data_IF_945763738868
#
_entry.id   IF_945763738868
#
_cell.length_a   1.000
_cell.length_b   1.000
_cell.length_c   1.000
_cell.angle_alpha   90.00
_cell.angle_beta   90.00
_cell.angle_gamma   90.00
#
_symmetry.space_group_name_H-M   'P 1'
#
loop_
_entity.id
_entity.type
_entity.pdbx_description
1 polymer ?
#
# COMPACT_ATOMS: atom_id res chain seq x y z
N UNK A 1 26.53 -17.90 13.29
CA UNK A 1 25.84 -17.39 12.41
C UNK A 1 24.51 -16.51 12.25
N UNK A 2 24.76 -15.28 12.45
CA UNK A 2 23.91 -14.62 12.11
C UNK A 2 22.48 -14.89 10.85
N UNK A 3 21.70 -15.60 11.02
CA UNK A 3 20.68 -15.40 10.11
C UNK A 3 20.22 -14.19 9.80
N UNK A 4 20.11 -13.77 8.71
CA UNK A 4 19.85 -11.94 8.54
C UNK A 4 18.18 -12.37 8.76
N UNK A 5 17.66 -11.33 9.88
CA UNK A 5 17.10 -10.63 9.92
C UNK A 5 15.95 -10.96 9.02
N UNK A 6 14.36 -11.45 8.97
CA UNK A 6 13.59 -11.48 8.42
C UNK A 6 13.11 -10.09 7.72
N UNK A 7 13.35 -9.28 6.45
CA UNK A 7 13.18 -7.85 6.45
C UNK A 7 12.08 -7.74 6.44
N UNK A 8 11.30 -6.53 6.73
CA UNK A 8 10.00 -6.75 7.14
C UNK A 8 9.33 -6.47 5.52
N UNK A 9 7.87 -6.51 5.55
CA UNK A 9 7.55 -6.51 4.05
C UNK A 9 7.38 -4.94 3.45
N UNK A 10 7.64 -4.22 4.41
CA UNK A 10 7.94 -2.12 3.86
C UNK A 10 9.00 -2.65 3.52
N UNK A 11 10.43 -3.09 4.31
CA UNK A 11 11.77 -3.24 3.87
C UNK A 11 11.46 -3.57 2.36
N UNK A 12 11.08 -5.06 1.84
CA UNK A 12 11.21 -5.82 0.90
C UNK A 12 10.67 -4.82 -0.32
N UNK A 13 9.48 -4.16 -0.29
CA UNK A 13 8.96 -3.41 -1.20
C UNK A 13 9.10 -2.02 -1.31
N UNK A 14 10.03 -1.15 0.04
CA UNK A 14 10.54 0.04 -0.49
C UNK A 14 12.05 -0.11 -1.81
N UNK A 15 12.71 -1.52 -1.40
CA UNK A 15 13.70 -1.59 -2.71
C UNK A 15 12.75 -1.65 -4.32
N UNK A 16 11.43 -1.53 -4.23
CA UNK A 16 11.29 -1.59 -6.00
C UNK A 16 11.07 -0.01 -6.18
N UNK A 17 11.59 -0.33 -7.73
CA UNK A 17 11.66 1.19 -8.71
C UNK A 17 10.20 0.92 -8.74
N UNK A 18 9.47 2.75 -8.59
CA UNK A 18 8.19 3.07 -8.72
C UNK A 18 8.20 3.16 -10.70
N UNK A 19 7.34 2.50 -10.98
CA UNK A 19 7.65 2.57 -12.73
C UNK A 19 6.33 3.66 -12.96
N UNK A 20 6.00 4.47 -11.88
CA UNK A 20 4.58 5.27 -11.95
C UNK A 20 5.84 6.60 -12.44
N UNK A 21 4.90 7.81 -13.63
CA UNK A 21 5.22 8.93 -13.45
C UNK A 21 5.05 9.92 -12.50
N UNK A 22 6.29 10.72 -12.57
CA UNK A 22 6.34 11.87 -11.20
C UNK A 22 5.39 12.43 -10.71
N UNK A 23 4.48 12.87 -11.60
CA UNK A 23 3.37 13.94 -11.61
C UNK A 23 1.98 12.89 -11.04
N UNK A 24 1.84 11.25 -11.10
CA UNK A 24 0.82 10.18 -10.30
C UNK A 24 1.82 9.69 -9.87
N UNK A 25 2.83 9.70 -8.63
CA UNK A 25 3.34 9.47 -7.96
C UNK A 25 2.83 10.59 -6.20
N UNK A 26 1.69 10.51 -5.85
CA UNK A 26 0.87 11.26 -4.75
C UNK A 26 1.02 10.46 -3.69
N UNK A 27 0.60 9.13 -3.77
CA UNK A 27 1.04 8.43 -2.83
C UNK A 27 2.42 7.19 -2.70
N UNK A 28 2.74 6.90 -1.98
CA UNK A 28 4.14 6.01 -1.81
C UNK A 28 3.53 4.79 -2.66
N UNK A 29 4.37 4.08 -3.02
CA UNK A 29 4.37 2.95 -4.01
C UNK A 29 4.15 1.80 -2.99
N UNK A 30 5.18 1.56 -1.96
CA UNK A 30 5.04 0.67 -0.81
C UNK A 30 3.38 0.55 0.12
N UNK A 31 3.05 1.71 0.57
CA UNK A 31 1.56 1.99 0.93
C UNK A 31 0.72 1.09 0.10
N UNK A 32 0.74 1.54 -0.75
CA UNK A 32 -0.34 1.40 -2.07
C UNK A 32 -0.22 -0.16 -2.06
N UNK A 33 0.97 -0.77 -2.26
CA UNK A 33 0.80 -2.25 -2.45
C UNK A 33 0.89 -3.23 -1.05
N UNK A 34 0.82 -2.32 0.05
CA UNK A 34 0.51 -3.12 1.35
C UNK A 34 -0.94 -3.43 1.60
N UNK A 35 -1.23 -2.18 1.52
CA UNK A 35 -2.93 -1.71 1.62
C UNK A 35 -3.92 -2.91 0.81
N UNK A 36 -3.51 -2.81 -0.99
CA UNK A 36 -3.75 -3.84 -1.55
C UNK A 36 -3.82 -5.41 -0.81
N UNK A 37 -2.34 -5.52 -0.75
CA UNK A 37 -2.43 -7.14 -0.31
C UNK A 37 -3.26 -7.56 0.80
N UNK A 38 -3.03 -6.59 2.03
CA UNK A 38 -3.83 -6.51 3.15
C UNK A 38 -5.99 -6.33 3.10
N UNK A 39 -6.03 -5.90 2.16
CA UNK A 39 -7.15 -5.72 1.78
C UNK A 39 -8.01 -6.93 1.47
N UNK A 40 -7.14 -7.56 0.55
CA UNK A 40 -7.63 -8.52 -0.85
C UNK A 40 -7.37 -9.70 0.48
N UNK A 41 -6.57 -10.32 1.25
CA UNK A 41 -6.42 -11.26 2.66
C UNK A 41 -7.51 -10.97 3.18
N UNK A 42 -8.21 -9.82 3.30
CA UNK A 42 -9.59 -9.47 3.93
C UNK A 42 -11.03 -9.69 3.07
N UNK A 43 -10.59 -10.42 2.29
CA UNK A 43 -11.88 -10.50 0.97
C UNK A 43 -12.14 -9.30 0.10
N UNK A 44 -11.64 -8.27 -0.01
CA UNK A 44 -11.68 -6.89 -1.00
C UNK A 44 -11.39 -7.82 -2.55
N UNK A 45 -12.64 -7.42 -3.34
CA UNK A 45 -12.26 -7.88 -4.55
C UNK A 45 -12.61 -6.75 -5.84
N UNK A 46 -12.19 -5.63 -5.19
CA UNK A 46 -12.45 -4.42 -6.21
C UNK A 46 -11.89 -3.49 -5.78
N UNK A 47 -11.16 -2.21 -7.03
CA UNK A 47 -10.48 -1.23 -6.10
C UNK A 47 -11.47 -0.04 -5.35
N UNK A 48 -12.71 -0.29 -5.17
CA UNK A 48 -13.41 0.05 -4.36
C UNK A 48 -13.25 -0.33 -3.24
N UNK A 49 -13.37 -1.76 -3.07
CA UNK A 49 -13.49 -2.61 -1.44
C UNK A 49 -12.22 -2.00 -0.80
N UNK A 50 -11.19 -2.11 -1.69
CA UNK A 50 -9.68 -2.07 -1.15
C UNK A 50 -9.65 -0.74 -0.79
N UNK A 51 -10.16 0.75 -1.46
CA UNK A 51 -10.02 1.56 -0.54
C UNK A 51 -11.09 1.97 0.51
N UNK A 52 -12.42 1.23 0.42
CA UNK A 52 -12.98 1.31 1.41
C UNK A 52 -12.28 0.59 2.80
N UNK A 53 -11.62 -0.56 2.40
CA UNK A 53 -11.06 -1.22 3.63
C UNK A 53 -10.03 -0.11 4.19
N UNK A 54 -9.39 0.72 3.59
CA UNK A 54 -8.41 1.55 3.80
C UNK A 54 -8.92 2.70 4.97
N UNK A 55 -10.22 2.97 4.54
CA UNK A 55 -10.89 4.23 4.75
C UNK A 55 -11.50 3.71 6.19
N UNK A 56 -12.06 2.24 6.59
CA UNK A 56 -11.87 1.72 6.99
C UNK A 56 -10.82 1.29 8.44
N UNK A 57 -10.16 0.97 8.26
CA UNK A 57 -8.91 0.99 9.14
C UNK A 57 -7.79 2.11 9.35
N UNK A 58 -8.26 3.05 8.61
CA UNK A 58 -6.96 3.80 8.62
C UNK A 58 -5.77 4.09 9.84
N UNK A 59 -6.30 4.55 10.90
CA UNK A 59 -6.04 4.64 11.95
C UNK A 59 -4.92 3.25 12.76
N UNK A 60 -5.39 1.93 12.10
CA UNK A 60 -4.54 0.90 12.07
C UNK A 60 -3.30 1.37 11.29
N UNK A 61 -3.90 1.44 10.03
CA UNK A 61 -2.97 1.08 9.13
C UNK A 61 -1.83 2.13 9.42
N UNK A 62 -2.49 3.23 10.05
CA UNK A 62 -1.07 4.48 10.41
C UNK A 62 0.05 4.36 11.14
N UNK A 63 -0.21 3.00 11.69
CA UNK A 63 0.75 2.82 12.66
C UNK A 63 2.20 2.02 11.80
N UNK A 64 2.14 1.46 10.75
CA UNK A 64 3.14 1.16 10.18
C UNK A 64 3.00 1.32 8.80
N UNK A 65 2.51 2.61 8.66
CA UNK A 65 2.24 2.63 6.96
C UNK A 65 2.28 4.40 7.01
N UNK A 66 2.82 5.14 5.89
CA UNK A 66 3.39 6.97 6.25
C UNK A 66 1.83 7.67 5.49
N UNK A 67 1.06 7.03 4.44
CA UNK A 67 -0.26 7.50 3.95
C UNK A 67 -0.18 9.30 3.66
N UNK A 68 0.82 9.90 3.15
CA UNK A 68 0.96 11.32 3.52
C UNK A 68 -0.14 12.26 2.73
N UNK A 69 -0.89 11.29 1.90
CA UNK A 69 -2.20 11.98 1.86
C UNK A 69 -3.14 11.29 1.96
N UNK A 70 -3.32 10.30 2.69
CA UNK A 70 -4.54 9.16 3.63
C UNK A 70 -4.48 8.12 2.41
N UNK A 71 -5.51 7.69 2.58
CA UNK A 71 -5.86 6.50 1.62
C UNK A 71 -6.48 6.91 -0.17
N UNK A 72 -5.61 5.61 -0.51
CA UNK A 72 -5.65 6.15 -2.37
C UNK A 72 -6.81 5.74 -2.69
N UNK A 73 -7.80 6.52 -3.68
CA UNK A 73 -8.64 6.35 -3.97
C UNK A 73 -8.68 4.98 -5.29
N UNK A 74 -9.66 4.69 -5.21
CA UNK A 74 -10.15 3.77 -6.12
C UNK A 74 -9.29 4.04 -7.51
N UNK A 75 -9.64 4.94 -8.38
CA UNK A 75 -9.12 5.41 -9.29
C UNK A 75 -7.61 5.55 -9.13
N UNK A 76 -7.18 5.78 -8.19
CA UNK A 76 -5.20 6.00 -8.03
C UNK A 76 -4.87 4.27 -8.00
N UNK A 77 -5.44 2.97 -7.21
CA UNK A 77 -5.16 2.12 -7.03
C UNK A 77 -5.28 1.29 -8.94
N UNK A 78 -6.28 2.07 -9.61
CA UNK A 78 -6.18 1.37 -11.23
C UNK A 78 -5.49 1.91 -12.03
N UNK A 79 -4.39 2.89 -11.64
CA UNK A 79 -3.76 3.29 -11.94
C UNK A 79 -2.36 2.57 -11.91
N UNK A 80 -2.45 1.65 -10.64
CA UNK A 80 -1.01 1.05 -10.39
C UNK A 80 -1.39 -0.14 -10.55
N UNK A 81 -2.37 -0.77 -10.64
CA UNK A 81 -2.45 -2.02 -11.51
C UNK A 81 -2.79 -2.24 -12.41
#
# INVERSE_FOLDING_TARGET
MDSPRPSSWVEILDALEDPRVDRTRRHNLTDILVLSVLAVICGADSFVAIALFGQLNEAWLRTFLELPHGIPSHDTLGRVF
#
